data_IF_996202500690
#
_entry.id   IF_996202500690
#
_cell.length_a   1.000
_cell.length_b   1.000
_cell.length_c   1.000
_cell.angle_alpha   90.00
_cell.angle_beta   90.00
_cell.angle_gamma   90.00
#
_symmetry.space_group_name_H-M   'P 1'
#
loop_
_entity.id
_entity.type
_entity.pdbx_description
1 polymer ?
#
# COMPACT_ATOMS: atom_id res chain seq x y z
N UNK A 1 -1.34 6.34 -5.19
CA UNK A 1 -0.15 6.20 -5.50
C UNK A 1 0.28 5.39 -6.92
N UNK A 2 0.25 5.45 -7.97
CA UNK A 2 0.19 4.18 -9.15
C UNK A 2 1.52 4.20 -9.85
N UNK A 3 2.03 3.16 -10.80
CA UNK A 3 3.17 3.11 -11.86
C UNK A 3 2.60 4.00 -12.84
N UNK A 4 3.94 4.97 -13.02
CA UNK A 4 4.10 6.34 -14.14
C UNK A 4 3.24 5.24 -15.10
N UNK A 5 3.28 4.24 -15.88
CA UNK A 5 2.61 3.55 -16.81
C UNK A 5 1.48 3.93 -17.39
N UNK A 6 0.29 4.14 -16.22
CA UNK A 6 -0.66 4.29 -16.29
C UNK A 6 -1.41 5.49 -16.64
N UNK A 7 -0.45 6.73 -16.80
CA UNK A 7 -0.37 7.92 -17.34
C UNK A 7 0.28 8.41 -18.19
N UNK A 8 0.98 7.78 -19.41
CA UNK A 8 1.11 7.91 -20.66
C UNK A 8 0.03 7.87 -21.12
N UNK A 9 -1.45 7.99 -21.28
CA UNK A 9 -2.75 7.41 -22.32
C UNK A 9 -3.33 8.96 -21.63
N UNK A 10 -4.20 9.90 -22.38
CA UNK A 10 -4.47 10.99 -21.84
C UNK A 10 -5.40 11.08 -21.25
N UNK A 11 -6.22 9.88 -21.95
CA UNK A 11 -7.47 9.54 -21.19
C UNK A 11 -7.81 8.83 -19.59
N UNK A 12 -6.33 7.77 -19.70
CA UNK A 12 -6.31 6.79 -18.33
C UNK A 12 -5.41 8.03 -17.57
N UNK A 13 -4.74 9.25 -17.59
CA UNK A 13 -4.26 9.99 -16.97
C UNK A 13 -5.51 10.71 -15.99
N UNK A 14 -6.16 11.57 -17.62
CA UNK A 14 -7.67 12.21 -16.75
C UNK A 14 -8.11 11.29 -15.55
N UNK A 15 -8.43 10.54 -15.63
CA UNK A 15 -9.05 9.48 -15.13
C UNK A 15 -8.45 9.17 -13.39
N UNK A 16 -7.76 8.74 -13.46
CA UNK A 16 -6.44 8.37 -12.25
C UNK A 16 -6.34 9.36 -11.53
N UNK A 17 -6.17 11.29 -12.05
CA UNK A 17 -5.90 12.24 -11.69
C UNK A 17 -7.23 12.67 -11.31
N UNK A 18 -8.63 12.36 -11.85
CA UNK A 18 -9.59 12.66 -11.37
C UNK A 18 -10.05 12.20 -10.27
N UNK A 19 -9.09 10.99 -9.64
CA UNK A 19 -9.10 9.91 -8.63
C UNK A 19 -8.53 10.21 -7.52
N UNK A 20 -7.69 11.27 -7.50
CA UNK A 20 -6.49 11.80 -6.53
C UNK A 20 -5.13 10.78 -6.74
N UNK A 21 -5.25 9.90 -8.14
CA UNK A 21 -3.90 9.32 -8.46
C UNK A 21 -2.87 10.40 -8.39
N UNK A 22 -1.59 9.70 -8.14
CA UNK A 22 -0.21 10.15 -8.70
C UNK A 22 0.34 9.12 -9.16
N UNK A 23 1.67 9.49 -9.77
CA UNK A 23 2.46 8.80 -10.87
C UNK A 23 3.61 8.30 -9.97
N UNK A 24 4.06 6.98 -9.76
CA UNK A 24 5.51 6.82 -9.16
C UNK A 24 6.69 5.97 -9.65
N UNK A 25 7.55 6.74 -9.84
CA UNK A 25 8.93 5.96 -10.28
C UNK A 25 9.13 4.53 -9.58
N UNK A 26 8.90 3.15 -9.82
CA UNK A 26 8.99 2.36 -9.02
C UNK A 26 10.72 1.78 -9.22
N UNK A 27 11.11 2.24 -9.94
CA UNK A 27 12.85 1.43 -10.32
C UNK A 27 13.65 3.00 -9.81
N UNK A 28 13.23 3.56 -9.34
CA UNK A 28 14.18 4.53 -8.14
C UNK A 28 13.69 4.25 -7.09
N UNK A 29 14.47 4.84 -5.27
CA UNK A 29 13.77 5.32 -4.93
C UNK A 29 13.07 6.73 -5.00
N UNK A 30 11.98 6.74 -4.79
CA UNK A 30 10.70 7.65 -5.57
C UNK A 30 10.78 8.30 -4.24
N UNK A 31 11.99 9.44 -3.75
CA UNK A 31 11.92 10.65 -2.81
C UNK A 31 10.21 11.81 -3.04
N UNK A 32 10.43 11.92 -4.77
CA UNK A 32 9.49 12.76 -4.83
C UNK A 32 7.95 12.45 -4.65
N UNK A 33 7.81 10.81 -4.82
CA UNK A 33 6.86 10.52 -4.19
C UNK A 33 6.09 10.64 -2.79
N UNK A 34 7.23 10.26 -1.82
CA UNK A 34 7.44 10.42 -0.84
C UNK A 34 7.25 11.59 -0.18
N UNK A 35 7.65 12.88 -0.86
CA UNK A 35 7.29 14.32 -0.70
C UNK A 35 6.27 14.49 -0.96
N UNK A 36 5.69 14.29 -1.57
CA UNK A 36 4.27 14.32 -2.21
C UNK A 36 3.24 13.81 -1.29
N UNK A 37 3.68 11.97 -0.73
CA UNK A 37 2.97 12.13 -0.14
C UNK A 37 2.75 12.35 1.50
N UNK A 38 3.70 13.00 1.95
CA UNK A 38 3.85 13.61 3.61
C UNK A 38 3.14 15.17 3.30
N UNK A 39 3.29 15.61 1.97
CA UNK A 39 2.86 17.26 1.71
C UNK A 39 1.21 17.24 1.50
N UNK A 40 0.24 15.84 1.23
CA UNK A 40 -0.70 15.48 1.05
C UNK A 40 -1.10 15.01 2.56
N UNK A 41 -0.41 14.22 3.17
CA UNK A 41 -0.92 14.03 4.82
C UNK A 41 -0.85 15.33 5.31
N UNK A 42 0.16 16.47 5.09
CA UNK A 42 0.52 17.26 6.30
C UNK A 42 -1.23 18.25 5.91
N UNK A 43 -1.61 18.49 4.65
CA UNK A 43 -3.17 19.00 4.24
C UNK A 43 -4.68 18.38 4.54
N UNK A 44 -3.90 17.12 5.55
CA UNK A 44 -5.29 16.51 6.08
C UNK A 44 -5.66 15.60 5.05
N UNK A 45 -5.11 15.12 3.85
CA UNK A 45 -5.41 13.77 2.77
C UNK A 45 -5.61 13.15 3.18
N UNK A 46 -5.80 11.68 3.13
CA UNK A 46 -5.78 10.13 3.25
C UNK A 46 -4.64 9.81 1.92
N UNK A 47 -3.68 8.96 2.26
CA UNK A 47 -3.08 8.36 1.44
C UNK A 47 -2.52 6.96 1.48
N UNK A 48 -3.37 6.19 -0.06
CA UNK A 48 -3.26 4.82 -0.27
C UNK A 48 -2.05 4.50 -1.06
N UNK A 49 -1.23 3.64 0.04
CA UNK A 49 -0.45 2.89 -0.10
C UNK A 49 -0.09 1.41 -0.55
N UNK A 50 0.58 0.72 -1.53
CA UNK A 50 1.25 -0.69 -1.13
C UNK A 50 2.27 -1.45 -1.48
N UNK A 51 2.26 -1.40 0.34
CA UNK A 51 3.80 -1.39 0.76
C UNK A 51 4.83 -2.68 -0.29
N UNK A 52 3.97 -3.47 -0.91
CA UNK A 52 5.22 -4.75 -1.64
C UNK A 52 5.71 -3.78 -3.39
N UNK A 53 4.87 -2.88 -3.63
CA UNK A 53 5.29 -1.99 -4.76
C UNK A 53 4.81 -2.60 -6.23
N UNK A 54 4.50 -4.30 -6.15
CA UNK A 54 4.09 -4.57 -7.20
C UNK A 54 3.00 -5.47 -7.00
N UNK A 55 2.10 -5.95 -7.74
CA UNK A 55 1.37 -7.30 -7.61
C UNK A 55 2.46 -8.59 -7.51
N UNK A 56 1.53 -9.23 -6.19
CA UNK A 56 2.36 -10.94 -5.92
C UNK A 56 1.29 -11.49 -6.21
N UNK A 57 1.61 -13.02 -6.47
CA UNK A 57 1.16 -14.12 -6.38
C UNK A 57 1.74 -15.22 -4.95
N UNK A 58 0.34 -16.01 -4.69
CA UNK A 58 0.78 -16.97 -3.53
C UNK A 58 0.05 -16.49 -2.37
N UNK A 59 0.69 -17.19 -1.51
CA UNK A 59 -0.73 -16.93 -0.22
C UNK A 59 0.23 -16.07 0.72
N UNK A 60 1.53 -15.97 1.02
CA UNK A 60 2.52 -15.06 2.10
C UNK A 60 2.85 -13.79 1.29
N UNK A 61 2.80 -13.19 2.23
CA UNK A 61 3.70 -11.74 1.99
C UNK A 61 4.97 -12.08 2.75
N UNK A 62 5.56 -12.15 2.13
CA UNK A 62 7.65 -12.50 2.11
C UNK A 62 8.16 -10.98 2.98
N UNK A 63 8.76 -10.87 4.34
CA UNK A 63 9.48 -10.35 4.16
C UNK A 63 10.07 -9.02 3.66
N UNK A 64 10.55 -10.36 2.23
CA UNK A 64 11.29 -9.24 1.08
C UNK A 64 10.77 -8.50 0.14
N UNK A 65 9.53 -8.90 0.39
CA UNK A 65 8.22 -7.94 -0.82
C UNK A 65 7.89 -6.87 0.01
N UNK A 66 8.20 -6.41 1.39
CA UNK A 66 7.52 -5.48 2.22
C UNK A 66 8.58 -4.32 1.86
N UNK A 67 8.57 -3.20 1.65
CA UNK A 67 9.19 -1.88 1.51
C UNK A 67 9.04 -0.68 2.64
N UNK A 68 10.29 -0.27 2.70
CA UNK A 68 9.99 0.23 4.43
C UNK A 68 9.15 1.88 4.01
N UNK A 69 9.03 2.24 2.68
CA UNK A 69 8.32 3.37 2.17
C UNK A 69 6.89 4.43 2.96
N UNK A 70 5.93 2.86 3.27
CA UNK A 70 4.80 3.34 4.21
C UNK A 70 5.14 3.96 5.37
N UNK A 71 5.90 2.71 6.20
CA UNK A 71 6.46 2.64 7.47
C UNK A 71 7.19 4.24 7.87
N UNK A 72 8.36 4.52 6.89
CA UNK A 72 8.97 6.07 7.19
C UNK A 72 8.19 6.96 7.05
N UNK A 73 7.57 7.28 5.55
CA UNK A 73 6.37 8.13 5.66
C UNK A 73 5.23 8.21 7.01
N UNK A 74 4.62 6.87 7.07
CA UNK A 74 3.98 7.42 8.38
C UNK A 74 4.44 8.00 9.84
N UNK A 75 6.20 7.22 10.15
CA UNK A 75 6.80 7.75 10.93
C UNK A 75 7.26 9.13 10.87
N UNK A 76 7.60 9.87 9.23
CA UNK A 76 7.58 10.86 9.52
C UNK A 76 7.06 12.08 9.31
N UNK A 77 5.23 11.55 8.94
CA UNK A 77 4.04 12.39 9.34
C UNK A 77 3.72 12.50 10.70
N UNK A 78 4.14 11.26 11.62
CA UNK A 78 3.56 11.03 12.43
C UNK A 78 2.18 10.83 12.81
N UNK A 79 1.33 10.16 11.44
CA UNK A 79 0.65 9.74 11.24
C UNK A 79 0.02 8.23 11.36
N UNK A 80 -0.84 7.75 11.70
CA UNK A 80 -1.12 6.25 11.79
C UNK A 80 -1.27 5.28 10.48
N UNK A 81 -1.04 4.04 10.45
CA UNK A 81 -1.12 3.84 9.33
C UNK A 81 -2.17 2.34 9.50
N UNK A 82 -3.20 2.25 8.88
CA UNK A 82 -4.64 1.59 8.36
C UNK A 82 -4.46 0.70 7.78
N UNK A 83 -4.32 -0.51 8.28
CA UNK A 83 -3.76 -2.15 7.59
C UNK A 83 -5.24 -2.18 6.65
N UNK A 84 -4.99 -2.33 5.32
CA UNK A 84 -6.32 -2.81 5.29
C UNK A 84 -6.06 -4.40 3.74
N UNK A 85 -6.66 -5.36 4.40
CA UNK A 85 -6.61 -6.67 3.73
C UNK A 85 -7.89 -6.86 2.23
N UNK A 86 -7.64 -7.33 1.36
CA UNK A 86 -8.30 -7.18 0.44
C UNK A 86 -8.51 -8.89 -0.38
N UNK A 87 -9.24 -9.19 -0.32
CA UNK A 87 -9.44 -10.57 -1.12
C UNK A 87 -10.60 -10.83 -1.95
N UNK A 88 -10.45 -11.92 -2.46
CA UNK A 88 -11.08 -12.03 -4.01
C UNK A 88 -10.56 -11.19 -5.38
N UNK A 89 -10.03 -10.41 -5.31
CA UNK A 89 -9.65 -9.35 -6.14
C UNK A 89 -8.77 -9.83 -7.24
N UNK A 90 -8.20 -11.17 -7.60
CA UNK A 90 -7.49 -11.82 -8.15
C UNK A 90 -8.67 -12.38 -9.37
N UNK A 91 -9.45 -13.17 -8.61
CA UNK A 91 -10.80 -13.48 -9.70
C UNK A 91 -11.56 -12.30 -10.48
N UNK A 92 -11.46 -11.33 -10.01
CA UNK A 92 -11.97 -9.90 -10.54
C UNK A 92 -11.00 -9.43 -11.83
N UNK A 93 -10.06 -9.68 -11.38
CA UNK A 93 -9.10 -9.08 -12.41
C UNK A 93 -7.50 -10.26 -12.50
N UNK A 94 -7.54 -11.42 -13.12
CA UNK A 94 -6.22 -12.19 -13.34
C UNK A 94 -5.04 -11.57 -13.50
N UNK A 95 -3.89 -11.85 -13.09
CA UNK A 95 -2.95 -11.43 -14.27
C UNK A 95 -2.93 -12.23 -15.58
N UNK A 96 -2.86 -10.53 -16.43
CA UNK A 96 -2.74 -10.71 -17.87
C UNK A 96 -4.39 -10.34 -18.24
N UNK A 97 -5.27 -10.50 -17.37
CA UNK A 97 -6.66 -10.41 -18.11
C UNK A 97 -6.72 -9.25 -18.23
N UNK A 98 -7.53 -8.85 -19.53
CA UNK A 98 -8.02 -7.17 -20.32
C UNK A 98 -9.32 -6.98 -19.68
N UNK A 99 -10.23 -7.32 -19.11
CA UNK A 99 -11.37 -7.55 -18.53
C UNK A 99 -11.60 -7.69 -16.62
N UNK A 100 -12.74 -6.90 -16.53
CA UNK A 100 -12.71 -7.01 -15.18
C UNK A 100 -13.66 -8.05 -15.07
N UNK A 101 -14.01 -9.17 -14.15
CA UNK A 101 -14.91 -10.45 -13.92
C UNK A 101 -15.46 -10.02 -12.93
N UNK A 102 -17.19 -9.55 -13.05
CA UNK A 102 -17.72 -9.48 -11.59
C UNK A 102 -17.59 -11.04 -10.62
N UNK A 103 -17.10 -10.18 -10.14
CA UNK A 103 -16.54 -11.42 -8.58
C UNK A 103 -16.85 -10.82 -7.46
N UNK A 104 -16.86 -11.85 -5.97
CA UNK A 104 -17.16 -11.17 -4.67
C UNK A 104 -15.54 -10.83 -4.27
N UNK A 105 -15.78 -9.56 -3.99
CA UNK A 105 -14.75 -8.91 -3.05
C UNK A 105 -14.85 -8.42 -1.92
N UNK A 106 -13.78 -8.70 -1.02
CA UNK A 106 -13.68 -8.56 0.80
C UNK A 106 -12.61 -7.85 1.17
N UNK A 107 -12.88 -6.53 1.48
CA UNK A 107 -12.16 -5.68 2.32
C UNK A 107 -12.12 -5.91 3.69
N UNK A 108 -11.09 -5.88 4.43
CA UNK A 108 -10.96 -6.17 5.98
C UNK A 108 -10.15 -4.92 6.37
N UNK A 109 -10.64 -3.96 7.23
CA UNK A 109 -9.59 -2.69 7.83
C UNK A 109 -9.40 -3.39 8.93
N UNK A 110 -7.78 -3.38 9.47
CA UNK A 110 -7.27 -3.25 10.58
C UNK A 110 -7.23 -2.77 11.64
N UNK A 111 -7.12 -2.86 12.84
CA UNK A 111 -6.51 -1.51 13.61
C UNK A 111 -5.40 -0.73 13.39
N UNK A 112 -5.05 0.56 13.67
CA UNK A 112 -4.05 1.33 13.20
C UNK A 112 -3.14 1.06 13.84
N UNK A 113 -2.16 0.94 13.51
CA UNK A 113 -0.60 1.24 13.97
C UNK A 113 0.40 2.40 13.90
N UNK A 114 0.35 2.72 15.37
CA UNK A 114 1.42 3.57 15.32
C UNK A 114 2.65 4.10 15.00
N UNK A 115 2.70 5.47 14.55
CA UNK A 115 4.27 5.88 13.88
C UNK A 115 5.12 5.53 14.81
N UNK A 116 6.58 5.30 14.28
CA UNK A 116 7.45 5.48 15.34
C UNK A 116 8.29 7.53 15.95
N UNK A 117 8.14 7.35 16.81
CA UNK A 117 8.52 8.71 17.18
C UNK A 117 9.78 8.67 16.90
N UNK A 118 9.64 10.66 16.48
CA UNK A 118 10.49 11.11 15.88
C UNK A 118 12.08 11.69 17.17
N UNK A 119 13.33 10.87 16.77
CA UNK A 119 14.71 11.40 17.66
C UNK A 119 14.27 12.84 17.94
N UNK A 120 15.46 13.08 18.76
CA UNK A 120 15.35 14.63 19.00
C UNK A 120 16.24 15.62 18.16
N UNK A 121 16.61 15.26 17.00
CA UNK A 121 17.13 15.33 15.77
C UNK A 121 16.42 15.55 14.93
N UNK A 122 14.86 15.47 15.10
CA UNK A 122 13.98 15.31 14.19
C UNK A 122 14.05 14.04 13.05
N UNK A 123 14.99 13.17 13.12
CA UNK A 123 14.97 12.24 12.32
C UNK A 123 14.35 10.89 12.77
N UNK A 124 13.36 10.01 11.70
CA UNK A 124 13.33 8.74 11.88
C UNK A 124 14.25 7.30 12.14
N UNK A 125 14.42 6.53 12.99
CA UNK A 125 15.01 5.50 13.47
C UNK A 125 14.76 4.73 12.45
N UNK A 126 15.64 4.29 11.50
CA UNK A 126 15.63 2.88 10.95
C UNK A 126 15.47 1.84 11.06
N UNK A 127 15.97 1.30 12.74
CA UNK A 127 15.44 0.02 12.93
C UNK A 127 13.88 -0.03 13.49
N UNK A 128 13.58 1.66 13.68
CA UNK A 128 12.13 1.18 13.95
C UNK A 128 11.41 1.43 12.78
N UNK A 129 11.87 1.76 11.55
CA UNK A 129 10.39 2.10 10.43
C UNK A 129 10.91 0.43 10.62
N UNK A 130 11.75 -0.30 9.75
CA UNK A 130 12.00 -1.80 9.96
C UNK A 130 10.98 -2.53 10.82
N UNK A 131 10.81 -2.60 12.13
CA UNK A 131 10.05 -2.52 12.85
C UNK A 131 8.65 -3.02 12.09
N UNK A 132 7.96 -1.48 12.28
CA UNK A 132 7.41 -0.88 12.07
C UNK A 132 6.55 -1.56 10.93
N UNK A 133 7.67 -2.05 9.75
CA UNK A 133 7.75 -2.58 8.34
C UNK A 133 7.03 -3.91 9.05
N UNK A 134 7.85 -4.73 9.89
CA UNK A 134 7.04 -6.25 10.07
C UNK A 134 5.76 -5.87 10.50
N UNK A 135 5.85 -5.35 11.73
CA UNK A 135 4.37 -5.07 12.06
C UNK A 135 3.28 -4.94 11.07
N UNK A 136 3.42 -3.79 10.04
CA UNK A 136 2.34 -4.02 9.17
C UNK A 136 2.33 -5.15 8.24
N UNK A 137 3.72 -5.63 8.26
CA UNK A 137 3.24 -7.25 6.97
C UNK A 137 2.36 -8.18 8.10
N UNK A 138 3.12 -8.01 9.44
CA UNK A 138 1.99 -9.57 9.80
C UNK A 138 0.85 -9.33 10.29
N UNK A 139 0.27 -7.70 10.26
CA UNK A 139 -1.29 -7.31 10.18
C UNK A 139 -1.74 -7.63 8.68
N UNK A 140 -1.09 -7.05 7.73
CA UNK A 140 -1.94 -7.20 6.45
C UNK A 140 -1.69 -8.89 6.10
N UNK A 141 -0.78 -9.89 6.54
CA UNK A 141 -1.28 -11.35 6.58
C UNK A 141 -2.17 -11.72 7.09
N UNK A 142 -2.26 -11.47 8.42
CA UNK A 142 -3.86 -11.71 8.95
C UNK A 142 -5.02 -11.18 8.22
N UNK A 143 -5.34 -10.14 7.90
CA UNK A 143 -6.14 -8.94 6.86
C UNK A 143 -6.08 -9.97 5.53
N UNK A 144 -5.62 -9.83 4.97
CA UNK A 144 -5.32 -10.95 3.68
C UNK A 144 -5.88 -12.38 4.00
N UNK A 145 -5.80 -12.87 4.93
CA UNK A 145 -5.80 -14.19 5.20
C UNK A 145 -7.64 -14.54 5.48
N UNK A 146 -7.64 -13.39 6.44
CA UNK A 146 -9.32 -13.29 6.77
C UNK A 146 -10.09 -12.34 5.59
N UNK A 147 -9.66 -11.85 4.80
CA UNK A 147 -10.63 -11.32 3.46
C UNK A 147 -10.70 -12.58 2.50
N UNK A 148 -9.61 -12.90 1.93
CA UNK A 148 -9.67 -14.13 1.54
C UNK A 148 -10.62 -15.32 1.80
N UNK A 149 -11.13 -15.45 3.37
CA UNK A 149 -11.99 -16.74 3.38
C UNK A 149 -13.10 -15.95 2.98
N UNK A 150 -13.12 -15.00 3.65
CA UNK A 150 -14.72 -13.96 3.14
C UNK A 150 -15.30 -13.85 1.79
N UNK A 151 -14.14 -14.03 0.92
CA UNK A 151 -14.46 -13.95 0.04
C UNK A 151 -14.59 -15.52 -0.84
N UNK A 152 -14.49 -16.34 -0.05
CA UNK A 152 -14.81 -17.86 -0.28
C UNK A 152 -13.10 -18.53 -1.26
N UNK A 153 -12.10 -17.54 -1.48
CA UNK A 153 -11.47 -17.63 -1.59
C UNK A 153 -10.28 -18.29 -0.99
N UNK A 154 -9.91 -19.26 0.14
CA UNK A 154 -8.93 -19.38 1.44
C UNK A 154 -7.48 -19.69 0.97
N UNK A 155 -6.73 -18.94 0.81
CA UNK A 155 -5.19 -19.32 1.29
C UNK A 155 -5.11 -20.71 1.23
N UNK A 156 -4.70 -21.21 0.28
CA UNK A 156 -4.06 -22.83 0.11
C UNK A 156 -2.57 -22.98 0.06
#
# INVERSE_FOLDING_TARGET
MGKDSLWKNPASDWFFSSLGGFPINRDSADREALNTSLELLAEGEAVVMFPEGTRRHGPTIEPDHMRDGVAYVASRGQIPIVPVGIGGSERAMPSGAKYIRPSKMVVVVGPPLTPIPLKESGRVSRSGVRALTEDLRVSLQGLFDDAQRRAGVPNS
#
